data_IF_382199839725
#
_entry.id   IF_382199839725
#
_cell.length_a   1.000
_cell.length_b   1.000
_cell.length_c   1.000
_cell.angle_alpha   90.00
_cell.angle_beta   90.00
_cell.angle_gamma   90.00
#
_symmetry.space_group_name_H-M   'P 1'
#
loop_
_entity.id
_entity.type
_entity.pdbx_description
1 polymer ?
#
# COMPACT_ATOMS: atom_id res chain seq x y z
N UNK A 1 11.54 -18.55 -5.92
CA UNK A 1 10.75 -18.49 -4.94
C UNK A 1 9.21 -17.63 -5.55
N UNK A 2 8.24 -18.67 -5.94
CA UNK A 2 7.15 -18.33 -6.49
C UNK A 2 5.96 -17.21 -5.41
N UNK A 3 6.39 -16.02 -5.50
CA UNK A 3 5.73 -14.98 -4.79
C UNK A 3 4.48 -14.33 -5.60
N UNK A 4 2.90 -14.06 -4.80
CA UNK A 4 1.92 -13.49 -5.49
C UNK A 4 2.43 -11.94 -5.71
N UNK A 5 1.91 -11.77 -7.11
CA UNK A 5 1.77 -10.10 -7.48
C UNK A 5 2.21 -8.95 -6.28
N UNK A 6 1.39 -9.73 -5.24
CA UNK A 6 1.27 -8.32 -4.00
C UNK A 6 2.80 -8.46 -3.08
N UNK A 7 3.16 -9.59 -2.95
CA UNK A 7 4.30 -10.09 -2.32
C UNK A 7 5.67 -10.16 -3.08
N UNK A 8 5.37 -10.12 -4.20
CA UNK A 8 6.56 -9.38 -5.03
C UNK A 8 6.80 -7.61 -5.36
N UNK A 9 5.71 -7.12 -4.84
CA UNK A 9 5.56 -5.55 -4.76
C UNK A 9 5.84 -5.11 -3.68
N UNK A 10 5.73 -6.03 -2.65
CA UNK A 10 6.32 -5.27 -1.33
C UNK A 10 7.44 -6.31 -0.80
N UNK A 11 7.95 -6.94 -1.40
CA UNK A 11 9.16 -7.59 -1.29
C UNK A 11 10.29 -5.93 -1.97
N UNK A 12 9.41 -5.66 -3.33
CA UNK A 12 10.17 -4.93 -4.12
C UNK A 12 10.39 -3.56 -3.27
N UNK A 13 9.39 -3.16 -2.49
CA UNK A 13 9.59 -1.83 -1.99
C UNK A 13 10.44 -2.09 -0.97
N UNK A 14 10.95 -3.35 0.08
CA UNK A 14 11.34 -3.49 0.70
C UNK A 14 13.57 -3.87 0.39
N UNK A 15 13.24 -3.78 -0.62
CA UNK A 15 14.58 -4.37 -1.12
C UNK A 15 15.60 -3.19 -0.81
N UNK A 16 15.22 -1.86 -0.84
CA UNK A 16 16.54 -1.09 -0.46
C UNK A 16 17.09 -1.36 0.73
N UNK A 17 16.55 -1.55 1.41
CA UNK A 17 16.20 -1.64 3.19
C UNK A 17 17.39 -3.23 3.32
N UNK A 18 17.14 -4.16 2.15
CA UNK A 18 17.62 -5.42 2.20
C UNK A 18 19.18 -5.63 1.58
N UNK A 19 19.38 -4.66 0.62
CA UNK A 19 20.50 -4.85 -0.34
C UNK A 19 21.49 -3.48 0.11
N UNK A 20 21.02 -2.44 0.60
CA UNK A 20 21.80 -1.26 1.18
C UNK A 20 23.10 -1.34 1.59
N UNK A 21 23.85 -3.06 2.57
CA UNK A 21 24.41 -2.74 3.49
C UNK A 21 25.48 -3.87 2.00
N UNK A 22 25.34 -4.01 0.98
CA UNK A 22 26.24 -4.93 0.28
C UNK A 22 26.60 -4.27 -1.04
N UNK A 23 25.95 -3.19 -1.27
CA UNK A 23 26.04 -2.11 -2.26
C UNK A 23 27.06 -0.63 -2.59
N UNK A 24 27.90 -0.55 -3.22
CA UNK A 24 28.49 0.91 -2.62
C UNK A 24 27.71 2.22 -3.14
N UNK A 25 28.21 3.18 -2.90
CA UNK A 25 27.38 4.39 -2.83
C UNK A 25 26.75 4.78 -4.57
N UNK A 26 27.75 4.65 -4.98
CA UNK A 26 27.43 5.11 -6.62
C UNK A 26 27.06 3.94 -7.67
N UNK A 27 26.69 2.61 -7.19
CA UNK A 27 26.05 1.68 -8.22
C UNK A 27 25.30 2.08 -8.97
N UNK A 28 25.29 1.75 -10.56
CA UNK A 28 24.62 2.23 -11.38
C UNK A 28 23.72 1.39 -11.44
N UNK A 29 24.13 -0.20 -11.01
CA UNK A 29 22.74 -1.48 -11.24
C UNK A 29 21.82 -0.94 -9.97
N UNK A 30 21.90 -0.83 -9.01
CA UNK A 30 21.24 -0.18 -7.75
C UNK A 30 20.30 0.87 -7.75
N UNK A 31 21.28 1.86 -8.70
CA UNK A 31 20.11 3.25 -8.99
C UNK A 31 19.29 2.67 -10.37
N UNK A 32 19.37 1.83 -10.91
CA UNK A 32 18.52 0.96 -12.09
C UNK A 32 17.10 0.47 -11.11
N UNK A 33 17.58 -0.08 -10.22
CA UNK A 33 16.41 -0.28 -9.11
C UNK A 33 15.91 0.40 -8.76
N UNK A 34 16.48 1.74 -8.30
CA UNK A 34 15.84 2.52 -7.51
C UNK A 34 14.77 3.37 -8.35
N UNK A 35 15.46 3.60 -9.72
CA UNK A 35 14.03 3.94 -11.06
C UNK A 35 12.98 2.83 -11.08
N UNK A 36 12.90 1.27 -11.13
CA UNK A 36 12.22 0.87 -11.00
C UNK A 36 11.12 0.58 -10.07
N UNK A 37 11.79 0.83 -8.90
CA UNK A 37 10.74 1.30 -7.35
C UNK A 37 10.23 2.46 -7.47
N UNK A 38 10.59 3.62 -8.29
CA UNK A 38 9.41 4.69 -8.50
C UNK A 38 8.93 4.70 -9.26
N UNK A 39 9.29 4.28 -10.48
CA UNK A 39 8.33 3.78 -11.77
C UNK A 39 6.98 3.06 -10.80
N UNK A 40 7.04 2.21 -10.59
CA UNK A 40 6.35 0.95 -9.54
C UNK A 40 4.98 2.00 -8.41
N UNK A 41 6.15 2.45 -7.48
CA UNK A 41 5.13 3.48 -6.41
C UNK A 41 4.15 4.50 -7.03
N UNK A 42 4.28 5.01 -8.51
CA UNK A 42 3.90 6.14 -9.22
C UNK A 42 2.53 5.46 -9.66
N UNK A 43 2.88 4.31 -10.65
CA UNK A 43 1.84 3.21 -11.11
C UNK A 43 1.00 2.99 -10.06
N UNK A 44 1.49 2.55 -8.70
CA UNK A 44 0.40 1.70 -7.93
C UNK A 44 -0.48 3.31 -6.81
N UNK A 45 -0.01 4.19 -6.88
CA UNK A 45 -0.76 5.65 -6.66
C UNK A 45 -2.25 4.98 -6.82
N UNK A 46 -2.99 5.73 -5.48
CA UNK A 46 -4.35 5.85 -5.82
C UNK A 46 -5.44 6.95 -6.50
N UNK A 47 -4.25 7.98 -6.39
CA UNK A 47 -4.54 8.96 -7.16
C UNK A 47 -3.12 9.82 -8.32
N UNK A 48 -3.65 10.08 -9.57
CA UNK A 48 -2.66 10.63 -10.16
C UNK A 48 -2.99 11.97 -10.62
N UNK A 49 -1.87 12.64 -10.77
CA UNK A 49 -1.65 14.27 -10.48
C UNK A 49 -0.77 14.41 -11.85
N UNK A 50 -1.34 15.95 -12.80
CA UNK A 50 -0.41 16.02 -14.10
C UNK A 50 1.30 15.99 -13.55
N UNK A 51 1.51 16.74 -12.31
CA UNK A 51 2.88 16.88 -12.10
C UNK A 51 3.51 15.34 -12.35
N UNK A 52 2.62 14.37 -11.37
CA UNK A 52 2.91 12.85 -11.21
C UNK A 52 3.30 11.95 -12.50
N UNK A 53 2.40 12.52 -13.38
CA UNK A 53 2.68 11.82 -14.86
C UNK A 53 3.84 12.32 -15.40
N UNK A 54 4.15 13.26 -15.28
CA UNK A 54 4.99 14.24 -16.24
C UNK A 54 6.54 13.43 -15.18
N UNK A 55 6.67 13.36 -13.51
CA UNK A 55 7.83 12.47 -13.29
C UNK A 55 7.74 11.22 -13.46
N UNK A 56 6.54 10.47 -13.77
CA UNK A 56 6.09 9.02 -14.34
C UNK A 56 7.28 9.29 -15.71
N UNK A 57 7.32 9.83 -16.58
CA UNK A 57 7.63 10.01 -17.90
C UNK A 57 9.11 10.05 -17.93
N UNK A 58 9.69 10.88 -17.30
CA UNK A 58 10.82 11.13 -17.37
C UNK A 58 12.01 9.52 -16.06
N UNK A 59 11.27 9.46 -15.31
CA UNK A 59 11.35 8.29 -14.50
C UNK A 59 11.54 6.82 -15.60
N UNK A 60 10.46 6.79 -16.99
CA UNK A 60 10.55 6.04 -17.60
C UNK A 60 11.21 6.16 -18.49
N UNK A 61 11.89 7.11 -19.19
CA UNK A 61 12.76 7.18 -20.26
C UNK A 61 14.19 7.18 -19.56
N UNK A 62 14.32 8.15 -18.23
CA UNK A 62 15.89 7.89 -17.37
C UNK A 62 16.21 6.03 -17.36
N UNK A 63 15.05 5.26 -17.13
CA UNK A 63 15.30 3.91 -16.69
C UNK A 63 15.42 2.90 -18.21
N UNK A 64 14.91 3.01 -19.40
CA UNK A 64 15.04 2.80 -20.41
C UNK A 64 15.96 2.98 -20.76
N UNK A 65 16.54 4.02 -20.92
CA UNK A 65 17.82 4.65 -21.59
C UNK A 65 19.13 3.82 -20.56
N UNK A 66 19.14 4.11 -18.99
CA UNK A 66 20.40 3.09 -18.11
C UNK A 66 20.20 2.16 -18.04
N UNK A 67 19.20 1.44 -18.50
CA UNK A 67 19.13 0.23 -18.47
C UNK A 67 20.06 -0.79 -20.17
N UNK A 68 19.76 0.45 -21.33
CA UNK A 68 20.25 0.27 -22.27
C UNK A 68 21.52 0.19 -22.47
N UNK A 69 22.30 1.21 -21.52
CA UNK A 69 23.62 1.59 -21.40
C UNK A 69 24.56 0.62 -20.39
N UNK A 70 23.69 0.18 -19.32
CA UNK A 70 24.24 -0.85 -18.92
C UNK A 70 24.39 -2.40 -19.25
N UNK A 71 23.08 -2.77 -20.61
CA UNK A 71 23.11 -3.89 -20.73
C UNK A 71 22.81 -3.88 -22.63
N UNK A 72 24.01 -3.36 -23.24
CA UNK A 72 23.70 -3.12 -24.23
C UNK A 72 23.20 -4.38 -25.49
N UNK A 73 23.88 -5.85 -25.10
CA UNK A 73 23.37 -6.96 -26.00
C UNK A 73 22.12 -7.06 -25.70
N UNK A 74 20.88 -6.97 -24.42
CA UNK A 74 19.71 -6.89 -24.24
C UNK A 74 19.14 -6.32 -24.62
N UNK A 75 18.25 -6.94 -25.66
CA UNK A 75 16.73 -5.60 -25.90
C UNK A 75 15.98 -6.05 -25.47
N UNK A 76 15.34 -4.27 -25.57
CA UNK A 76 13.99 -4.02 -24.88
C UNK A 76 13.23 -5.13 -25.17
N UNK A 77 12.06 -5.75 -24.32
CA UNK A 77 11.07 -6.63 -24.23
C UNK A 77 9.80 -5.99 -24.08
N UNK A 78 8.77 -6.41 -24.97
CA UNK A 78 7.37 -5.38 -24.93
C UNK A 78 6.90 -4.91 -23.36
N UNK A 79 7.38 -6.06 -22.57
CA UNK A 79 6.97 -5.12 -21.20
C UNK A 79 7.65 -3.88 -20.81
N UNK A 80 8.96 -3.87 -21.17
CA UNK A 80 9.45 -2.58 -20.88
C UNK A 80 9.33 -1.03 -21.84
N UNK A 81 9.37 -2.15 -23.30
CA UNK A 81 8.63 -1.00 -23.96
C UNK A 81 7.05 -0.21 -23.36
N UNK A 82 6.02 -1.22 -22.93
CA UNK A 82 4.85 -0.65 -22.54
C UNK A 82 4.86 0.78 -21.60
N UNK A 83 5.90 0.82 -20.81
CA UNK A 83 5.66 1.44 -20.38
C UNK A 83 5.86 2.97 -20.51
N UNK A 84 6.59 3.17 -21.79
CA UNK A 84 6.17 4.50 -22.65
C UNK A 84 5.05 4.95 -22.78
N UNK A 85 4.17 3.93 -22.36
CA UNK A 85 2.28 4.31 -22.64
C UNK A 85 1.71 4.55 -21.61
N UNK A 86 2.29 4.04 -20.34
CA UNK A 86 1.80 3.58 -18.70
C UNK A 86 1.29 5.60 -18.69
N UNK A 87 2.08 6.73 -18.91
CA UNK A 87 1.85 7.94 -19.00
C UNK A 87 0.60 8.41 -19.20
N UNK A 88 0.41 8.26 -20.85
CA UNK A 88 -0.44 8.45 -21.37
C UNK A 88 -1.84 7.86 -21.30
N UNK A 89 -1.82 6.39 -20.95
CA UNK A 89 -3.29 5.59 -19.91
C UNK A 89 -3.48 6.24 -19.23
N UNK A 90 -2.64 6.82 -17.83
CA UNK A 90 -3.27 7.24 -16.68
C UNK A 90 -3.79 8.64 -17.00
N UNK A 91 -3.24 9.65 -18.14
CA UNK A 91 -4.20 10.73 -18.43
C UNK A 91 -5.54 10.60 -18.57
N UNK A 92 -5.48 9.64 -19.81
CA UNK A 92 -6.99 9.19 -20.32
C UNK A 92 -7.60 8.40 -19.21
N UNK A 93 -7.33 7.29 -18.97
CA UNK A 93 -7.88 6.10 -17.83
C UNK A 93 -8.16 6.26 -16.42
N UNK A 94 -7.42 7.67 -15.90
CA UNK A 94 -7.26 7.61 -14.26
C UNK A 94 -5.71 6.82 -14.26
N UNK A 95 -5.63 6.54 -12.90
CA UNK A 95 -5.13 5.54 -11.43
C UNK A 95 -5.20 4.25 -12.21
N UNK A 96 -3.84 3.51 -12.42
CA UNK A 96 -3.57 2.20 -13.04
C UNK A 96 -4.07 1.12 -12.32
N UNK A 97 -3.69 1.60 -10.60
CA UNK A 97 -4.24 0.63 -9.31
C UNK A 97 -5.96 0.03 -9.84
N UNK A 98 -6.43 1.16 -10.48
CA UNK A 98 -8.23 0.94 -10.28
C UNK A 98 -8.38 -0.04 -12.01
N UNK A 99 -7.25 -0.28 -12.94
CA UNK A 99 -6.98 -1.19 -13.79
C UNK A 99 -6.29 -2.73 -13.14
N UNK A 100 -6.14 -2.35 -12.35
CA UNK A 100 -5.42 -3.57 -11.74
C UNK A 100 -5.84 -4.95 -11.83
N UNK A 101 -5.47 -5.72 -12.27
CA UNK A 101 -6.21 -7.03 -12.55
C UNK A 101 -6.17 -8.10 -11.45
N UNK A 102 -4.83 -8.05 -10.31
CA UNK A 102 -4.77 -8.55 -8.97
C UNK A 102 -5.89 -8.76 -8.15
N UNK A 103 -6.93 -7.95 -7.95
CA UNK A 103 -8.00 -8.62 -7.29
C UNK A 103 -8.83 -9.57 -8.21
N UNK A 104 -9.27 -8.93 -9.70
CA UNK A 104 -9.85 -10.33 -9.74
C UNK A 104 -8.82 -12.00 -9.38
N UNK A 105 -7.84 -11.66 -9.93
CA UNK A 105 -6.63 -12.75 -9.64
C UNK A 105 -6.77 -13.45 -8.03
N UNK A 106 -7.18 -12.78 -7.37
CA UNK A 106 -7.03 -12.91 -6.03
C UNK A 106 -8.33 -13.71 -5.54
N UNK A 107 -9.56 -13.11 -6.24
CA UNK A 107 -10.74 -14.17 -6.07
C UNK A 107 -10.79 -15.66 -6.76
N UNK A 108 -9.98 -15.36 -8.15
CA UNK A 108 -9.77 -16.75 -8.21
C UNK A 108 -9.26 -18.07 -7.05
N UNK A 109 -8.56 -17.36 -6.04
CA UNK A 109 -7.87 -18.33 -5.44
C UNK A 109 -9.03 -19.19 -4.91
N UNK A 110 -9.97 -18.80 -4.42
CA UNK A 110 -11.13 -19.31 -4.17
C UNK A 110 -11.67 -20.66 -4.89
N UNK A 111 -11.46 -20.43 -6.09
CA UNK A 111 -11.83 -21.84 -6.97
C UNK A 111 -10.31 -22.76 -6.91
N UNK A 112 -9.49 -22.20 -7.12
CA UNK A 112 -7.51 -22.98 -7.48
C UNK A 112 -7.99 -23.67 -5.78
N UNK A 113 -8.33 -23.29 -4.64
CA UNK A 113 -8.37 -24.33 -3.53
C UNK A 113 -9.30 -25.21 -3.71
N UNK A 114 -10.64 -24.73 -3.80
CA UNK A 114 -11.33 -25.93 -3.86
C UNK A 114 -11.35 -27.04 -5.17
N UNK A 115 -11.28 -26.33 -6.03
CA UNK A 115 -11.43 -27.60 -7.68
C UNK A 115 -10.73 -29.26 -6.98
N UNK A 116 -9.40 -29.08 -6.38
CA UNK A 116 -8.91 -30.50 -6.13
C UNK A 116 -9.70 -31.05 -5.11
N UNK A 117 -10.44 -30.80 -4.09
CA UNK A 117 -11.34 -31.31 -3.42
C UNK A 117 -12.97 -31.64 -3.98
N UNK A 118 -13.45 -31.15 -4.84
CA UNK A 118 -14.57 -31.62 -6.08
C UNK A 118 -14.46 -33.00 -6.79
N UNK A 119 -15.18 -33.54 -7.51
CA UNK A 119 -15.07 -34.52 -8.34
C UNK A 119 -15.33 -33.78 -9.95
N UNK A 120 -14.55 -34.46 -10.36
CA UNK A 120 -14.26 -34.14 -11.74
C UNK A 120 -15.63 -33.93 -12.60
N UNK A 121 -16.71 -34.59 -12.45
CA UNK A 121 -17.62 -34.09 -13.11
C UNK A 121 -18.26 -33.10 -12.97
N UNK A 122 -18.26 -32.49 -14.32
CA UNK A 122 -19.20 -30.76 -14.08
C UNK A 122 -18.13 -29.78 -13.44
N UNK A 123 -17.07 -29.58 -12.71
CA UNK A 123 -16.45 -28.94 -11.86
C UNK A 123 -16.55 -27.46 -11.92
N UNK A 124 -16.67 -26.54 -13.24
CA UNK A 124 -16.83 -25.67 -13.33
C UNK A 124 -18.25 -25.24 -12.83
N UNK A 125 -19.48 -26.10 -13.01
CA UNK A 125 -20.74 -25.70 -12.39
C UNK A 125 -20.62 -26.29 -11.12
N UNK A 126 -20.26 -27.24 -10.64
CA UNK A 126 -20.55 -27.24 -9.16
C UNK A 126 -19.98 -26.33 -8.40
N UNK A 127 -18.14 -25.30 -8.86
CA UNK A 127 -17.51 -24.47 -8.45
C UNK A 127 -18.63 -23.47 -7.89
N UNK A 128 -19.34 -23.07 -9.32
CA UNK A 128 -20.39 -21.92 -9.94
C UNK A 128 -21.45 -21.55 -8.67
N UNK A 129 -21.80 -23.53 -8.60
CA UNK A 129 -23.20 -23.17 -7.93
C UNK A 129 -22.61 -22.90 -6.07
N UNK A 130 -21.77 -23.64 -5.90
CA UNK A 130 -21.32 -23.24 -4.67
C UNK A 130 -20.53 -21.73 -4.07
N UNK A 131 -20.09 -20.84 -5.03
CA UNK A 131 -19.69 -20.29 -5.04
C UNK A 131 -20.98 -18.95 -5.13
N UNK A 132 -21.76 -19.42 -5.96
CA UNK A 132 -23.35 -18.78 -6.00
C UNK A 132 -24.03 -18.67 -4.18
N UNK A 133 -24.11 -19.83 -3.29
CA UNK A 133 -24.87 -20.08 -2.75
C UNK A 133 -24.02 -19.37 -1.67
N UNK A 134 -22.73 -19.50 -1.29
CA UNK A 134 -21.99 -18.67 -0.44
C UNK A 134 -22.09 -17.10 -0.26
N UNK A 135 -22.40 -16.82 -1.75
CA UNK A 135 -22.00 -15.22 -2.31
C UNK A 135 -23.50 -14.55 -1.40
N UNK A 136 -24.69 -15.35 -1.97
CA UNK A 136 -26.18 -15.73 -1.21
C UNK A 136 -26.33 -15.48 -0.09
N UNK A 137 -25.42 -16.62 0.87
CA UNK A 137 -25.69 -16.47 2.27
C UNK A 137 -25.21 -15.39 3.11
N UNK A 138 -24.13 -14.34 2.40
CA UNK A 138 -23.19 -13.44 2.71
C UNK A 138 -24.09 -12.25 2.70
N UNK A 139 -25.05 -12.06 1.74
CA UNK A 139 -25.95 -11.37 1.47
C UNK A 139 -27.20 -11.34 2.23
N UNK A 140 -27.20 -12.32 2.92
CA UNK A 140 -28.56 -12.53 3.97
C UNK A 140 -28.54 -12.51 5.43
N UNK A 141 -27.36 -12.23 5.44
CA UNK A 141 -26.69 -11.80 6.91
C UNK A 141 -26.59 -10.31 7.91
N UNK A 142 -27.39 -9.33 6.37
CA UNK A 142 -27.03 -8.39 7.06
C UNK A 142 -28.15 -7.59 7.40
N UNK A 143 -27.55 -6.97 8.48
CA UNK A 143 -28.30 -5.45 8.98
C UNK A 143 -28.54 -4.73 7.56
N UNK A 144 -29.73 -4.35 7.80
CA UNK A 144 -30.53 -3.15 6.69
C UNK A 144 -29.64 -2.27 6.11
N UNK A 145 -28.58 -1.81 6.62
CA UNK A 145 -27.40 -0.39 7.19
C UNK A 145 -26.40 -0.96 6.34
N UNK A 146 -26.32 -2.58 5.89
CA UNK A 146 -24.79 -2.46 5.13
C UNK A 146 -25.21 -3.31 3.99
N UNK A 147 -24.30 -2.52 3.05
CA UNK A 147 -24.52 -3.44 1.69
C UNK A 147 -23.45 -4.57 1.60
N UNK A 148 -23.48 -5.38 0.73
CA UNK A 148 -22.94 -6.65 0.53
C UNK A 148 -21.11 -6.32 -0.10
N UNK A 149 -21.07 -5.31 -0.72
CA UNK A 149 -19.66 -4.67 -1.39
C UNK A 149 -19.03 -4.15 0.10
N UNK A 150 -19.43 -3.69 0.45
CA UNK A 150 -18.86 -2.48 1.82
C UNK A 150 -18.77 -3.82 3.38
N UNK A 151 -19.69 -4.80 3.30
CA UNK A 151 -19.73 -5.87 4.35
C UNK A 151 -17.79 -5.86 5.46
N UNK A 152 -17.04 -5.96 4.09
CA UNK A 152 -15.68 -6.01 4.97
C UNK A 152 -14.94 -4.88 4.62
N UNK A 153 -15.51 -3.81 4.61
CA UNK A 153 -14.63 -2.56 4.73
C UNK A 153 -14.58 -2.21 6.31
N UNK A 154 -14.85 -2.39 7.22
CA UNK A 154 -14.46 -2.04 8.52
C UNK A 154 -14.58 -3.42 9.81
N UNK A 155 -13.22 -3.90 9.81
CA UNK A 155 -13.66 -5.26 10.85
C UNK A 155 -12.73 -4.70 11.93
N UNK A 156 -12.52 -4.69 13.15
CA UNK A 156 -12.16 -4.08 14.39
C UNK A 156 -11.93 -5.81 15.14
N UNK A 157 -10.36 -5.46 15.91
CA UNK A 157 -10.24 -6.58 16.95
C UNK A 157 -10.99 -6.49 18.18
N UNK A 158 -10.88 -7.19 19.26
CA UNK A 158 -11.13 -6.89 20.58
C UNK A 158 -11.34 -5.23 21.14
N UNK A 159 -12.49 -4.67 21.68
CA UNK A 159 -12.92 -3.91 22.18
C UNK A 159 -12.72 -3.16 23.10
N UNK A 160 -12.53 -2.36 23.83
CA UNK A 160 -12.67 -1.72 25.09
C UNK A 160 -13.79 -0.47 25.13
N UNK A 161 -14.48 -0.94 25.59
CA UNK A 161 -15.90 0.25 25.74
C UNK A 161 -14.99 1.26 26.56
N UNK A 162 -15.34 3.05 26.24
CA UNK A 162 -14.48 4.18 27.11
C UNK A 162 -16.09 4.56 27.64
N UNK A 163 -15.99 5.60 28.21
CA UNK A 163 -17.23 6.37 29.10
C UNK A 163 -17.90 6.37 27.44
N UNK A 164 -19.41 6.94 27.86
CA UNK A 164 -20.48 7.15 26.51
C UNK A 164 -20.76 5.75 26.02
N UNK A 165 -21.57 5.42 25.60
CA UNK A 165 -22.28 4.22 24.94
C UNK A 165 -21.66 3.97 23.26
N UNK A 166 -21.06 4.85 22.55
CA UNK A 166 -20.59 4.59 21.22
C UNK A 166 -19.09 4.96 21.21
N UNK A 167 -18.10 4.97 22.15
CA UNK A 167 -16.68 5.33 22.35
C UNK A 167 -16.17 3.69 22.35
N UNK A 168 -15.29 3.03 21.71
CA UNK A 168 -14.70 1.85 21.75
C UNK A 168 -13.19 2.03 20.96
N UNK A 169 -12.15 1.92 22.08
CA UNK A 169 -10.73 1.38 21.73
C UNK A 169 -10.69 -0.37 20.92
N UNK A 170 -9.60 -0.10 20.11
CA UNK A 170 -9.55 -1.61 19.87
C UNK A 170 -7.91 -1.56 19.28
N UNK A 171 -7.33 -2.76 19.56
CA UNK A 171 -5.86 -3.08 19.45
C UNK A 171 -5.49 -2.80 17.83
N UNK A 172 -6.52 -3.37 16.86
CA UNK A 172 -5.96 -3.43 15.34
C UNK A 172 -7.40 -3.06 14.84
N UNK A 173 -7.78 -2.74 13.46
CA UNK A 173 -8.45 -2.50 12.81
C UNK A 173 -8.09 -2.79 11.09
N UNK A 174 -9.20 -3.06 10.69
CA UNK A 174 -9.20 -3.21 8.98
C UNK A 174 -9.87 -2.73 8.42
N UNK A 175 -9.42 -1.66 8.04
CA UNK A 175 -9.77 -0.44 7.30
C UNK A 175 -9.63 -0.71 5.09
N UNK A 176 -11.04 -1.21 4.85
CA UNK A 176 -10.85 -2.00 3.20
C UNK A 176 -9.59 -2.92 3.43
N UNK A 177 -8.65 -2.76 2.78
CA UNK A 177 -7.53 -3.87 2.31
C UNK A 177 -6.47 -3.75 3.67
N UNK A 178 -6.64 -2.41 4.33
CA UNK A 178 -5.57 -2.25 5.09
C UNK A 178 -6.04 -2.49 6.55
N UNK A 179 -4.24 -3.18 7.17
CA UNK A 179 -4.75 -3.73 8.35
C UNK A 179 -3.96 -2.84 8.98
N UNK A 180 -4.39 -2.06 10.42
CA UNK A 180 -4.08 -0.69 11.35
C UNK A 180 -3.44 -1.67 12.29
N UNK A 181 -2.23 -1.99 12.84
CA UNK A 181 -2.18 -2.30 14.26
C UNK A 181 -1.05 -0.79 15.17
N UNK A 182 -1.51 -1.10 16.75
CA UNK A 182 -0.92 0.00 17.04
C UNK A 182 0.54 0.14 16.89
N UNK A 183 1.31 1.16 16.99
CA UNK A 183 2.65 0.97 16.41
C UNK A 183 3.15 1.39 14.60
N UNK A 184 2.56 0.99 13.37
CA UNK A 184 2.12 0.96 12.60
C UNK A 184 2.36 2.89 12.43
N UNK A 185 2.80 3.78 11.40
CA UNK A 185 3.05 5.47 11.16
C UNK A 185 2.02 5.35 9.95
N UNK A 186 1.22 6.54 10.00
CA UNK A 186 0.65 7.07 8.99
C UNK A 186 0.98 8.73 8.62
N UNK A 187 0.75 8.69 7.26
CA UNK A 187 0.76 10.39 7.10
C UNK A 187 -0.50 11.02 7.54
N UNK A 188 0.23 11.90 8.21
CA UNK A 188 -1.17 13.32 9.13
C UNK A 188 -1.10 14.10 8.19
N UNK A 189 -0.28 14.48 8.06
CA UNK A 189 -0.50 16.15 7.01
C UNK A 189 0.86 16.33 6.11
N UNK A 190 1.08 17.26 5.76
CA UNK A 190 2.19 17.83 4.73
C UNK A 190 2.68 19.47 5.09
N UNK A 191 3.75 19.15 5.35
CA UNK A 191 4.38 20.58 5.49
C UNK A 191 4.85 21.08 4.20
N UNK A 192 3.85 21.82 3.92
CA UNK A 192 3.91 22.86 2.26
C UNK A 192 5.19 23.32 2.22
N UNK A 193 5.78 24.26 3.21
CA UNK A 193 6.96 24.74 3.38
C UNK A 193 8.17 23.90 2.72
N UNK A 194 8.75 22.98 3.14
CA UNK A 194 9.54 22.18 2.89
C UNK A 194 9.03 20.58 1.84
N UNK A 195 7.67 20.91 1.52
CA UNK A 195 7.33 20.04 1.11
C UNK A 195 7.29 18.37 1.08
N UNK A 196 7.56 18.25 2.72
CA UNK A 196 7.60 16.96 3.18
C UNK A 196 6.63 16.49 3.79
N UNK A 197 6.35 14.99 3.99
CA UNK A 197 5.30 14.42 4.89
C UNK A 197 5.27 14.98 6.28
N UNK A 198 4.60 14.83 6.56
CA UNK A 198 4.20 14.87 8.71
C UNK A 198 3.63 13.15 8.97
N UNK A 199 4.53 12.83 9.62
CA UNK A 199 4.52 11.41 9.95
C UNK A 199 3.42 11.44 11.58
N UNK A 200 2.81 10.64 11.48
CA UNK A 200 2.83 10.42 13.23
C UNK A 200 2.59 8.51 13.57
N UNK A 201 3.31 8.02 14.62
CA UNK A 201 3.19 6.65 15.26
C UNK A 201 2.20 6.27 15.70
N UNK A 202 0.98 5.29 15.53
CA UNK A 202 -0.27 4.62 16.30
C UNK A 202 -0.06 4.46 17.50
N UNK A 203 -0.57 5.33 18.46
CA UNK A 203 -0.58 4.69 20.02
C UNK A 203 -1.78 3.57 20.42
N UNK A 204 -3.20 4.17 19.90
CA UNK A 204 -4.30 3.63 19.97
C UNK A 204 -5.19 4.18 18.86
N UNK A 205 -6.30 3.47 18.62
CA UNK A 205 -7.00 2.98 17.60
C UNK A 205 -8.47 3.33 18.35
N UNK A 206 -9.47 4.30 17.93
CA UNK A 206 -10.87 4.47 18.38
C UNK A 206 -11.83 4.50 17.38
N UNK A 207 -12.73 3.76 17.45
CA UNK A 207 -13.98 4.07 16.56
C UNK A 207 -15.24 4.69 17.78
N UNK A 208 -15.68 5.94 16.84
CA UNK A 208 -17.14 6.33 17.37
C UNK A 208 -17.97 6.51 16.19
N UNK A 209 -19.01 5.60 16.43
CA UNK A 209 -20.15 5.49 15.56
C UNK A 209 -19.40 4.67 14.46
N UNK A 210 -19.25 5.38 13.31
CA UNK A 210 -19.10 5.11 11.82
C UNK A 210 -17.28 5.59 11.98
N UNK A 211 -17.45 6.74 12.44
CA UNK A 211 -16.23 7.67 12.33
C UNK A 211 -14.73 6.84 13.38
N UNK A 212 -13.50 6.61 12.73
CA UNK A 212 -12.37 6.15 13.31
C UNK A 212 -11.51 7.33 13.22
N UNK A 213 -10.88 7.33 14.62
CA UNK A 213 -10.16 7.96 15.40
C UNK A 213 -8.48 7.84 15.58
N UNK A 214 -7.72 8.25 15.39
CA UNK A 214 -6.17 8.01 15.44
C UNK A 214 -5.63 8.59 16.55
N UNK A 215 -4.89 7.88 17.92
CA UNK A 215 -3.99 8.69 18.27
C UNK A 215 -2.79 8.44 18.19
N UNK A 216 -1.89 9.44 17.89
CA UNK A 216 -0.61 9.23 17.82
C UNK A 216 0.17 10.47 18.00
N UNK A 217 2.00 9.49 17.94
CA UNK A 217 2.51 10.30 18.54
C UNK A 217 3.46 11.09 16.97
N UNK A 218 4.00 12.54 16.68
CA UNK A 218 3.89 13.14 15.92
C UNK A 218 5.67 12.47 15.97
N UNK A 219 5.60 12.65 14.41
CA UNK A 219 6.93 12.38 14.21
C UNK A 219 7.82 13.37 13.00
N UNK A 220 9.61 14.24 13.57
CA UNK A 220 9.90 15.23 12.88
C UNK A 220 10.62 14.33 11.61
N UNK A 221 9.98 14.57 10.41
CA UNK A 221 10.67 14.31 9.33
C UNK A 221 11.94 15.37 9.11
N UNK A 222 12.87 14.32 8.71
CA UNK A 222 14.25 15.20 8.48
C UNK A 222 14.88 15.31 7.20
N UNK A 223 14.54 14.25 6.19
CA UNK A 223 15.19 14.43 4.92
C UNK A 223 14.47 12.82 3.81
N UNK A 224 14.39 13.23 2.95
CA UNK A 224 14.37 11.71 2.31
C UNK A 224 15.56 11.08 1.29
N UNK A 225 15.64 9.94 1.95
CA UNK A 225 17.07 9.66 1.27
C UNK A 225 16.73 8.38 0.35
N UNK A 226 17.31 9.27 -0.99
CA UNK A 226 16.91 7.97 -2.51
C UNK A 226 17.61 7.04 -2.14
N UNK A 227 18.64 6.89 -1.21
CA UNK A 227 19.44 5.39 -1.07
C UNK A 227 18.67 4.09 -0.97
N UNK A 228 17.19 5.18 0.15
CA UNK A 228 16.75 3.72 0.44
C UNK A 228 14.92 3.86 0.50
N UNK A 229 14.95 5.27 -0.76
CA UNK A 229 13.63 5.40 -1.48
C UNK A 229 12.79 5.27 -0.30
N UNK A 230 12.96 6.30 1.16
CA UNK A 230 12.16 6.74 2.65
C UNK A 230 12.88 7.47 3.08
N UNK A 231 11.59 7.77 3.74
CA UNK A 231 11.61 9.38 4.63
C UNK A 231 12.49 8.83 6.04
N UNK A 232 13.59 9.59 6.49
CA UNK A 232 13.67 9.28 7.86
C UNK A 232 13.78 10.44 8.35
N UNK A 233 13.05 9.76 9.88
CA UNK A 233 11.75 10.57 10.39
C UNK A 233 13.07 10.39 12.22
N UNK A 234 12.53 10.95 12.90
CA UNK A 234 13.34 11.69 14.38
C UNK A 234 11.60 10.94 15.47
N UNK A 235 11.67 10.53 16.45
CA UNK A 235 10.84 10.75 17.48
C UNK A 235 10.97 12.19 17.81
N UNK A 236 10.29 12.79 18.40
CA UNK A 236 10.10 14.10 19.35
C UNK A 236 10.17 13.83 20.47
N UNK A 237 10.76 14.86 21.48
CA UNK A 237 10.93 14.25 23.14
C UNK A 237 10.11 13.10 23.65
N UNK A 238 10.00 12.33 24.45
CA UNK A 238 9.57 10.92 25.28
C UNK A 238 8.03 12.69 26.32
N UNK A 239 8.17 13.65 26.30
CA UNK A 239 7.08 14.22 26.76
C UNK A 239 6.19 15.28 25.88
N UNK A 240 6.39 14.70 24.44
CA UNK A 240 5.38 15.20 23.67
C UNK A 240 4.41 14.83 23.45
N UNK A 241 2.84 15.60 23.99
CA UNK A 241 1.75 14.64 24.15
C UNK A 241 1.35 14.06 22.98
N UNK A 242 0.44 12.96 23.07
CA UNK A 242 -0.09 12.69 21.40
C UNK A 242 -1.33 13.52 21.29
N UNK A 243 -1.26 13.23 20.15
CA UNK A 243 -2.46 14.31 19.13
C UNK A 243 -3.20 13.13 18.81
N UNK A 244 -4.71 13.77 18.26
CA UNK A 244 -5.19 12.61 17.18
C UNK A 244 -5.94 13.32 16.16
N UNK A 245 -5.76 12.71 15.26
CA UNK A 245 -6.11 12.42 13.68
C UNK A 245 -8.08 11.89 13.61
N UNK A 246 -8.72 12.56 12.79
CA UNK A 246 -9.50 11.95 11.98
C UNK A 246 -9.01 10.99 10.50
N UNK A 247 -9.24 9.27 10.40
CA UNK A 247 -9.24 8.98 9.38
C UNK A 247 -9.32 9.30 7.81
N UNK A 248 -10.75 9.75 7.71
CA UNK A 248 -11.37 10.86 6.75
C UNK A 248 -10.42 11.93 6.55
N UNK A 249 -9.83 12.35 7.36
CA UNK A 249 -8.98 13.60 6.92
C UNK A 249 -7.43 13.57 6.29
N UNK A 250 -7.14 12.13 6.40
CA UNK A 250 -5.66 12.02 6.15
C UNK A 250 -5.65 12.34 4.72
N UNK A 251 -4.14 12.66 4.58
CA UNK A 251 -3.99 13.18 3.17
C UNK A 251 -3.69 11.92 2.40
N UNK A 252 -3.14 11.07 3.30
CA UNK A 252 -2.47 9.53 2.61
C UNK A 252 -3.04 8.31 3.46
N UNK A 253 -3.64 7.16 2.27
CA UNK A 253 -4.57 5.85 3.74
C UNK A 253 -3.13 4.81 3.46
N UNK A 254 -2.20 5.51 2.87
CA UNK A 254 -0.92 4.51 3.17
C UNK A 254 -0.72 3.66 4.53
N UNK A 255 -0.69 2.90 5.10
CA UNK A 255 0.30 2.49 6.57
C UNK A 255 1.34 2.52 5.89
N UNK A 256 2.59 2.76 6.87
CA UNK A 256 4.00 2.54 6.63
C UNK A 256 4.56 1.87 8.04
N UNK A 257 5.36 0.77 7.76
CA UNK A 257 6.35 0.18 9.12
C UNK A 257 7.10 0.98 9.46
N UNK A 258 7.77 1.48 10.61
CA UNK A 258 9.11 1.92 10.81
C UNK A 258 10.13 1.01 10.62
N UNK A 259 10.85 1.02 9.79
CA UNK A 259 12.40 0.52 10.02
C UNK A 259 13.79 1.24 11.04
N UNK A 260 14.31 0.66 11.92
CA UNK A 260 15.40 0.88 12.22
C UNK A 260 16.38 0.38 11.69
N UNK A 261 17.35 1.15 10.82
CA UNK A 261 18.23 1.45 9.54
C UNK A 261 19.85 1.69 10.71
N UNK A 262 20.54 1.10 11.49
CA UNK A 262 22.11 1.98 11.86
C UNK A 262 21.68 2.92 12.95
N UNK A 263 21.50 4.01 13.04
CA UNK A 263 21.16 5.12 13.71
C UNK A 263 19.60 5.68 13.68
N UNK A 264 18.83 5.66 12.08
CA UNK A 264 18.23 6.09 11.57
C UNK A 264 16.72 5.61 11.62
N UNK A 265 15.53 5.73 12.12
CA UNK A 265 14.23 5.61 11.79
C UNK A 265 13.96 5.62 10.66
N UNK A 266 13.24 5.15 9.68
CA UNK A 266 12.90 5.37 8.38
C UNK A 266 11.82 4.68 8.17
N UNK A 267 10.81 5.16 7.47
CA UNK A 267 9.46 5.38 6.76
C UNK A 267 9.19 5.31 5.46
#
# INVERSE_FOLDING_TARGET
MKLTAEQARIYLKNLPFILVKYVPVDDLYYQLLLQIILIVQICFSPVASAPGVDELREAVELHLTNFKELFPTINIIPKMHYLIHIPDQILHLGPLVRHSCMRFEARHAYFKDIAPLQNFKNICLSLAERYQLDDCANLCNDNPNHHPLFQTEKKHGPTKKLEGNDLASTEWMMLGYYFILRGCVVAVDADFSNKMPVFGQLEKIFSVGEEVIFEYTPLKTLEFSSRFMAYKVEKLSYFEPTTFCLYRRMLDYNIYSPVNVNTGLYI
#
